data_IF_598770965718
#
_entry.id   IF_598770965718
#
_cell.length_a   1.000
_cell.length_b   1.000
_cell.length_c   1.000
_cell.angle_alpha   90.00
_cell.angle_beta   90.00
_cell.angle_gamma   90.00
#
_symmetry.space_group_name_H-M   'P 1'
#
loop_
_entity.id
_entity.type
_entity.pdbx_description
1 polymer ?
#
# COMPACT_ATOMS: atom_id res chain seq x y z
N UNK A 1 -3.32 9.28 -6.23
CA UNK A 1 -2.52 8.28 -5.06
C UNK A 1 -3.81 8.01 -3.96
N UNK A 2 -4.48 9.31 -4.09
CA UNK A 2 -5.69 9.26 -3.27
C UNK A 2 -6.74 7.87 -3.63
N UNK A 3 -7.17 7.48 -4.42
CA UNK A 3 -7.68 6.14 -4.74
C UNK A 3 -6.64 4.66 -4.39
N UNK A 4 -5.54 4.85 -4.66
CA UNK A 4 -4.58 4.00 -4.23
C UNK A 4 -4.65 3.85 -2.59
N UNK A 5 -4.41 4.69 -1.97
CA UNK A 5 -4.40 4.73 -0.78
C UNK A 5 -6.04 4.71 0.06
N UNK A 6 -6.82 4.74 -0.79
CA UNK A 6 -8.27 4.28 -0.21
C UNK A 6 -8.49 2.85 -0.24
N UNK A 7 -8.02 2.19 -1.68
CA UNK A 7 -7.94 0.68 -1.54
C UNK A 7 -7.29 -0.10 -0.98
N UNK A 8 -5.86 0.42 -0.95
CA UNK A 8 -5.39 0.13 0.04
C UNK A 8 -5.91 -0.35 1.82
N UNK A 9 -6.89 0.43 2.12
CA UNK A 9 -7.23 0.58 3.55
C UNK A 9 -8.33 -0.89 3.83
N UNK A 10 -8.96 -0.81 2.39
CA UNK A 10 -9.70 -2.00 2.46
C UNK A 10 -9.34 -3.59 3.02
N UNK A 11 -7.39 -3.56 2.29
CA UNK A 11 -6.76 -4.52 3.22
C UNK A 11 -5.80 -4.50 4.22
N UNK A 12 -6.30 -3.70 5.04
CA UNK A 12 -5.78 -3.10 6.20
C UNK A 12 -4.20 -2.32 6.04
N UNK A 13 -3.94 -2.45 4.69
CA UNK A 13 -2.76 -1.15 4.10
C UNK A 13 -2.72 0.36 4.72
N UNK A 14 -1.83 0.91 5.55
CA UNK A 14 -1.99 1.88 6.08
C UNK A 14 -0.79 2.72 5.28
N UNK A 15 -1.05 3.92 4.10
CA UNK A 15 -0.49 4.28 3.37
C UNK A 15 -0.76 5.94 3.64
N UNK A 16 0.92 6.53 3.35
CA UNK A 16 0.53 8.25 3.46
C UNK A 16 0.44 9.01 1.95
N UNK A 17 -0.56 9.74 1.50
CA UNK A 17 -0.49 10.31 0.23
C UNK A 17 0.50 11.25 0.33
N UNK A 18 1.42 10.99 -1.37
CA UNK A 18 2.87 11.64 -1.42
C UNK A 18 2.59 13.04 -1.62
N UNK A 19 1.49 13.80 -1.83
CA UNK A 19 0.93 15.04 -1.88
C UNK A 19 0.99 15.67 -0.84
N UNK A 20 0.91 15.05 0.19
CA UNK A 20 1.28 15.89 1.61
C UNK A 20 2.69 15.98 1.78
N UNK A 21 3.68 15.62 0.66
CA UNK A 21 5.13 16.09 1.09
C UNK A 21 5.73 16.30 -0.43
N UNK A 22 4.89 17.07 -1.08
CA UNK A 22 5.07 17.87 -2.85
C UNK A 22 5.11 17.11 -4.17
N UNK A 23 4.82 15.27 -3.46
CA UNK A 23 5.61 14.35 -4.45
C UNK A 23 4.09 13.43 -4.86
N UNK A 24 3.08 13.96 -5.92
CA UNK A 24 2.00 13.29 -6.10
C UNK A 24 2.42 12.36 -6.77
N UNK A 25 1.47 11.19 -7.09
CA UNK A 25 1.23 10.19 -7.66
C UNK A 25 1.96 8.58 -7.05
N UNK A 26 2.77 9.47 -5.55
CA UNK A 26 3.37 8.35 -4.96
C UNK A 26 3.11 8.30 -3.53
N UNK A 27 3.41 7.15 -2.70
CA UNK A 27 2.68 6.92 -1.44
C UNK A 27 4.23 6.55 -0.63
N UNK A 28 3.65 7.16 0.64
CA UNK A 28 4.75 6.75 1.51
C UNK A 28 4.48 5.64 2.74
N UNK A 29 5.54 4.61 2.71
CA UNK A 29 5.31 3.28 3.26
C UNK A 29 6.52 3.91 4.46
N UNK A 30 6.07 3.48 6.49
CA UNK A 30 7.39 3.54 7.17
C UNK A 30 7.67 1.65 7.77
N UNK A 31 8.88 1.80 7.28
CA UNK A 31 9.51 0.39 8.17
C UNK A 31 10.24 0.56 9.19
N UNK A 32 9.75 1.35 9.78
CA UNK A 32 10.35 1.64 11.49
C UNK A 32 8.99 0.72 12.35
N UNK A 33 8.41 -0.37 11.89
CA UNK A 33 7.55 -1.28 12.13
C UNK A 33 8.77 -2.45 12.58
N UNK A 34 7.36 -4.17 13.19
CA UNK A 34 8.57 -4.86 13.87
C UNK A 34 8.63 -5.91 12.26
N UNK A 35 9.28 -6.40 12.19
CA UNK A 35 9.54 -7.71 10.91
C UNK A 35 8.40 -8.51 10.61
N UNK A 36 7.70 -8.84 11.66
CA UNK A 36 6.53 -9.34 11.06
C UNK A 36 5.16 -8.59 10.86
N UNK A 37 5.33 -7.36 11.71
CA UNK A 37 4.18 -6.85 10.40
C UNK A 37 4.55 -6.33 9.31
N UNK A 38 5.84 -6.49 8.69
CA UNK A 38 5.99 -6.42 7.39
C UNK A 38 5.89 -7.78 6.42
N UNK A 39 6.18 -8.72 7.17
CA UNK A 39 6.05 -9.68 6.60
C UNK A 39 4.44 -10.13 6.11
N UNK A 40 3.52 -10.16 7.43
CA UNK A 40 1.87 -9.95 6.80
C UNK A 40 1.21 -8.70 6.00
N UNK A 41 1.98 -8.01 5.67
CA UNK A 41 1.65 -6.87 5.00
C UNK A 41 1.40 -7.36 3.34
N UNK A 42 2.42 -8.53 3.34
CA UNK A 42 3.16 -9.21 1.37
C UNK A 42 1.59 -9.66 1.19
N UNK A 43 1.38 -10.08 1.72
CA UNK A 43 -0.41 -11.14 1.58
C UNK A 43 -1.47 -10.06 1.37
N UNK A 44 -1.20 -8.45 1.78
CA UNK A 44 -2.08 -7.60 2.02
C UNK A 44 -2.00 -7.11 0.49
N UNK A 45 -0.76 -6.51 0.38
CA UNK A 45 -0.10 -6.21 -1.15
C UNK A 45 -0.48 -6.92 -2.50
N UNK A 46 -0.65 -8.34 -2.23
CA UNK A 46 -0.83 -9.55 -2.99
C UNK A 46 -1.93 -9.06 -3.83
N UNK A 47 -3.25 -8.80 -2.56
CA UNK A 47 -4.41 -8.89 -2.85
C UNK A 47 -4.87 -7.22 -3.38
N UNK A 48 -4.03 -6.40 -2.92
CA UNK A 48 -4.24 -5.24 -3.54
C UNK A 48 -4.13 -4.99 -5.42
N UNK A 49 -2.74 -5.59 -5.42
CA UNK A 49 -2.52 -5.86 -6.78
C UNK A 49 -3.35 -6.50 -7.70
N UNK A 50 -4.34 -7.67 -7.25
CA UNK A 50 -4.92 -8.15 -7.94
C UNK A 50 -6.22 -7.68 -8.46
N UNK A 51 -6.85 -6.32 -7.66
CA UNK A 51 -7.56 -5.56 -7.81
C UNK A 51 -7.11 -4.11 -8.73
N UNK A 52 -5.78 -4.26 -9.34
CA UNK A 52 -5.13 -3.63 -10.34
C UNK A 52 -5.02 -4.25 -11.42
N UNK A 53 -5.06 -5.60 -11.26
CA UNK A 53 -4.45 -6.68 -12.48
C UNK A 53 -2.91 -7.28 -12.75
N UNK A 54 -2.00 -6.44 -11.61
CA UNK A 54 -0.81 -7.06 -11.75
C UNK A 54 -0.60 -8.20 -11.56
N UNK A 55 -1.32 -9.02 -10.86
CA UNK A 55 -0.61 -10.78 -11.00
C UNK A 55 -1.72 -11.27 -12.51
N UNK A 56 -0.45 -11.43 -12.98
CA UNK A 56 -1.66 -13.34 -13.96
C UNK A 56 -0.43 -13.85 -13.62
N UNK A 57 -0.80 -15.44 -13.45
CA UNK A 57 -0.45 -16.52 -13.73
C UNK A 57 0.97 -17.02 -13.82
#
# INVERSE_FOLDING_TARGET
EEKFVAAGKKYNIIMVKGSAFGCAGYVRLAYCVSHETVKNALTAFEKLAEDYGLYTE
#
